data_IF_967720240087
#
_entry.id   IF_967720240087
#
_cell.length_a   1.000
_cell.length_b   1.000
_cell.length_c   1.000
_cell.angle_alpha   90.00
_cell.angle_beta   90.00
_cell.angle_gamma   90.00
#
_symmetry.space_group_name_H-M   'P 1'
#
loop_
_entity.id
_entity.type
_entity.pdbx_description
1 polymer ?
#
# COMPACT_ATOMS: atom_id res chain seq x y z
N UNK A 1 -23.00 5.71 6.76
CA UNK A 1 -22.71 5.61 5.12
C UNK A 1 -20.74 5.94 5.67
N UNK A 2 -20.01 4.82 5.33
CA UNK A 2 -18.63 4.96 5.83
C UNK A 2 -18.15 5.92 4.53
N UNK A 3 -17.36 6.66 5.13
CA UNK A 3 -16.71 7.50 3.63
C UNK A 3 -16.31 6.75 2.45
N UNK A 4 -16.52 6.94 1.29
CA UNK A 4 -16.75 5.89 0.09
C UNK A 4 -14.87 5.66 -0.01
N UNK A 5 -13.90 6.30 0.50
CA UNK A 5 -12.53 5.98 -0.07
C UNK A 5 -12.25 5.18 1.09
N UNK A 6 -13.00 4.51 2.56
CA UNK A 6 -12.47 4.16 3.31
C UNK A 6 -13.32 2.97 2.72
N UNK A 7 -13.88 2.62 2.01
CA UNK A 7 -13.91 1.12 1.85
C UNK A 7 -12.99 0.59 0.67
N UNK A 8 -12.99 1.36 -0.04
CA UNK A 8 -11.12 1.06 -0.68
C UNK A 8 -9.86 0.30 0.20
N UNK A 9 -9.94 0.87 0.89
CA UNK A 9 -8.33 0.59 1.96
C UNK A 9 -9.17 -0.68 2.87
N UNK A 10 -10.48 -0.40 3.23
CA UNK A 10 -10.90 -1.77 3.38
C UNK A 10 -10.46 -2.96 2.91
N UNK A 11 -10.82 -2.73 1.21
CA UNK A 11 -11.40 -3.93 0.86
C UNK A 11 -9.75 -4.18 0.00
N UNK A 12 -9.07 -3.84 -0.38
CA UNK A 12 -7.28 -3.42 -0.37
C UNK A 12 -6.94 -4.75 0.29
N UNK A 13 -7.17 -4.37 1.94
CA UNK A 13 -6.53 -4.72 2.93
C UNK A 13 -7.34 -6.05 3.28
N UNK A 14 -8.35 -6.33 2.83
CA UNK A 14 -9.25 -7.99 3.30
C UNK A 14 -8.65 -8.55 1.79
N UNK A 15 -8.24 -8.44 0.64
CA UNK A 15 -8.55 -9.07 -0.42
C UNK A 15 -7.03 -8.83 -0.97
N UNK A 16 -6.08 -8.22 -0.93
CA UNK A 16 -4.20 -8.31 -1.11
C UNK A 16 -4.53 -7.82 -2.38
N UNK A 17 -5.66 -7.07 -3.17
CA UNK A 17 -5.63 -6.41 -4.71
C UNK A 17 -6.33 -5.48 -4.52
N UNK A 18 -5.89 -4.65 -5.59
CA UNK A 18 -6.13 -2.83 -5.85
C UNK A 18 -7.70 -3.34 -6.70
N UNK A 19 -9.18 -2.84 -7.02
CA UNK A 19 -9.41 -2.96 -7.80
C UNK A 19 -9.74 -4.70 -8.76
N UNK A 20 -9.01 -5.17 -7.70
CA UNK A 20 -9.07 -7.16 -8.12
C UNK A 20 -7.99 -7.61 -8.80
N UNK A 21 -6.96 -6.29 -9.61
CA UNK A 21 -5.86 -6.81 -9.66
C UNK A 21 -5.00 -7.00 -8.25
N UNK A 22 -3.82 -8.29 -8.35
CA UNK A 22 -2.70 -8.67 -7.48
C UNK A 22 -1.47 -8.12 -7.33
N UNK A 23 -0.55 -8.59 -6.58
CA UNK A 23 0.48 -8.21 -7.17
C UNK A 23 1.26 -8.90 -8.05
N UNK A 24 1.06 -10.67 -8.46
CA UNK A 24 1.19 -11.18 -9.52
C UNK A 24 0.90 -11.07 -11.18
N UNK A 25 -0.39 -10.30 -11.02
CA UNK A 25 -0.88 -9.90 -12.39
C UNK A 25 0.06 -9.52 -13.32
N UNK A 26 0.27 -9.42 -14.52
CA UNK A 26 1.20 -8.77 -15.78
C UNK A 26 0.88 -7.13 -15.51
N UNK A 27 2.06 -6.68 -16.08
CA UNK A 27 1.82 -5.18 -16.24
C UNK A 27 0.35 -5.02 -17.44
N UNK A 28 0.14 -5.53 -18.28
CA UNK A 28 -0.61 -5.44 -19.08
C UNK A 28 -2.18 -5.12 -18.52
N UNK A 29 -2.14 -6.73 -17.45
CA UNK A 29 -3.42 -6.89 -17.02
C UNK A 29 -4.03 -5.55 -15.95
N UNK A 30 -2.84 -4.81 -15.45
CA UNK A 30 -2.90 -3.66 -14.20
C UNK A 30 -3.17 -2.42 -14.88
N UNK A 31 -2.57 -2.54 -16.00
CA UNK A 31 -2.67 -1.54 -16.99
C UNK A 31 -4.54 -1.29 -17.53
N UNK A 32 -5.03 -2.40 -18.04
CA UNK A 32 -6.25 -2.71 -18.28
C UNK A 32 -7.01 -2.25 -17.20
N UNK A 33 -7.15 -2.59 -16.13
CA UNK A 33 -8.00 -2.28 -15.06
C UNK A 33 -7.72 -0.67 -14.34
N UNK A 34 -6.26 -0.75 -14.03
CA UNK A 34 -6.17 0.91 -13.68
C UNK A 34 -5.90 2.00 -14.87
N UNK A 35 -5.69 2.03 -16.00
CA UNK A 35 -5.71 2.95 -16.84
C UNK A 35 -5.01 3.16 -17.68
N UNK A 36 -4.13 3.89 -18.68
CA UNK A 36 -3.33 3.61 -19.13
C UNK A 36 -2.06 5.09 -18.80
N UNK A 37 -2.64 5.64 -17.60
CA UNK A 37 -1.86 6.86 -17.11
C UNK A 37 -1.17 6.84 -15.95
N UNK A 38 0.25 5.79 -16.36
CA UNK A 38 0.95 5.80 -15.55
C UNK A 38 2.38 6.71 -15.74
N UNK A 39 3.49 6.35 -14.96
CA UNK A 39 4.87 7.02 -14.96
C UNK A 39 5.74 5.05 -14.91
N UNK A 40 6.27 5.10 -15.79
CA UNK A 40 7.31 3.86 -15.90
C UNK A 40 8.50 3.76 -14.94
N UNK A 41 9.14 3.96 -14.32
CA UNK A 41 10.51 3.94 -13.88
C UNK A 41 11.02 2.23 -14.06
N UNK A 42 12.18 2.38 -14.77
CA UNK A 42 13.09 1.07 -15.29
C UNK A 42 14.15 1.31 -14.18
N UNK A 43 14.71 0.10 -13.63
CA UNK A 43 15.84 -0.12 -12.81
C UNK A 43 16.88 -1.16 -13.19
N UNK A 44 17.35 -0.61 -14.63
CA UNK A 44 18.13 -1.58 -15.34
C UNK A 44 17.14 -2.31 -16.06
N UNK A 45 17.36 -3.53 -16.90
CA UNK A 45 16.93 -3.95 -18.01
C UNK A 45 16.45 -5.13 -17.11
N UNK A 46 15.80 -5.56 -15.83
CA UNK A 46 15.21 -6.70 -15.21
C UNK A 46 14.13 -6.16 -14.19
N UNK A 47 13.79 -4.56 -14.28
CA UNK A 47 12.79 -4.36 -13.10
C UNK A 47 12.25 -3.40 -13.62
N UNK A 48 10.90 -3.04 -13.59
CA UNK A 48 10.30 -2.19 -13.78
C UNK A 48 9.24 -1.64 -12.56
N UNK A 49 8.79 -0.63 -12.06
CA UNK A 49 7.73 0.17 -11.62
C UNK A 49 6.66 0.69 -12.48
N UNK A 50 5.77 0.65 -12.52
CA UNK A 50 4.23 1.35 -12.90
C UNK A 50 3.94 2.52 -11.59
N UNK A 51 3.74 3.77 -11.63
CA UNK A 51 3.18 4.53 -10.52
C UNK A 51 1.87 4.79 -11.33
N UNK A 52 0.71 4.65 -10.54
CA UNK A 52 -0.57 5.14 -10.64
C UNK A 52 -1.08 6.40 -10.22
N UNK A 53 -0.18 7.25 -9.66
CA UNK A 53 -0.21 8.31 -8.48
C UNK A 53 -0.63 7.69 -7.31
N UNK A 54 -1.50 6.84 -6.78
CA UNK A 54 -1.57 6.73 -5.25
C UNK A 54 -1.19 5.08 -5.52
N UNK A 55 -0.91 4.17 -6.56
CA UNK A 55 -0.87 3.00 -6.14
C UNK A 55 0.57 2.51 -7.52
N UNK A 56 1.20 1.69 -6.60
CA UNK A 56 2.46 1.19 -7.64
C UNK A 56 2.53 0.08 -7.51
N UNK A 57 2.44 -0.42 -8.63
CA UNK A 57 2.99 -2.28 -9.14
C UNK A 57 4.70 -2.21 -9.49
N UNK A 58 5.13 -3.29 -9.19
CA UNK A 58 6.53 -3.47 -8.95
C UNK A 58 6.40 -5.29 -9.92
N UNK A 59 7.46 -5.07 -10.76
CA UNK A 59 7.53 -6.44 -11.82
C UNK A 59 9.03 -6.78 -12.09
N UNK A 60 9.80 -7.62 -11.77
CA UNK A 60 11.07 -7.95 -12.50
C UNK A 60 10.86 -9.27 -13.33
N UNK A 61 11.69 -9.76 -13.87
CA UNK A 61 12.35 -10.56 -15.02
C UNK A 61 13.56 -11.02 -14.94
N UNK A 62 13.77 -12.81 -15.37
CA UNK A 62 14.55 -13.50 -14.92
C UNK A 62 16.14 -12.74 -15.77
N UNK A 63 15.56 -12.44 -17.22
CA UNK A 63 16.16 -12.21 -18.29
C UNK A 63 15.79 -11.16 -19.38
N UNK A 64 16.36 -10.26 -20.01
CA UNK A 64 16.04 -9.59 -21.32
C UNK A 64 15.61 -10.10 -22.38
N UNK A 65 13.98 -9.89 -22.49
CA UNK A 65 13.08 -10.86 -23.29
C UNK A 65 12.03 -11.97 -22.93
N UNK A 66 11.79 -12.05 -21.23
CA UNK A 66 11.52 -12.94 -20.54
C UNK A 66 10.36 -12.31 -20.15
N UNK A 67 8.70 -12.81 -19.83
CA UNK A 67 7.76 -12.03 -19.61
C UNK A 67 7.79 -11.80 -18.22
N UNK A 68 7.59 -10.65 -17.91
CA UNK A 68 7.08 -9.76 -16.52
C UNK A 68 6.56 -10.69 -15.21
N UNK A 69 7.40 -10.96 -14.26
CA UNK A 69 6.75 -11.56 -13.07
C UNK A 69 6.21 -10.22 -12.00
N UNK A 70 5.29 -10.16 -11.57
CA UNK A 70 4.79 -8.98 -10.49
C UNK A 70 5.06 -9.58 -8.91
N UNK A 71 6.05 -8.81 -8.26
CA UNK A 71 6.28 -9.29 -7.05
C UNK A 71 5.61 -8.12 -5.61
N UNK A 72 5.20 -7.16 -6.01
CA UNK A 72 4.32 -6.33 -4.83
C UNK A 72 4.04 -5.53 -5.38
N UNK A 73 2.92 -4.82 -4.52
CA UNK A 73 2.07 -3.36 -4.78
C UNK A 73 2.29 -2.53 -3.41
N UNK A 74 2.41 -0.93 -4.08
CA UNK A 74 2.18 0.04 -2.91
C UNK A 74 1.00 0.62 -2.77
N UNK A 75 0.68 1.51 -1.91
CA UNK A 75 -0.42 2.29 -1.60
C UNK A 75 0.75 3.51 -1.03
N UNK A 76 0.71 4.76 -1.66
CA UNK A 76 1.17 5.62 -1.33
C UNK A 76 0.19 6.90 -0.43
N UNK A 77 -0.29 6.39 1.02
CA UNK A 77 -1.79 6.97 1.05
C UNK A 77 -0.92 8.64 1.76
N UNK A 78 0.47 8.83 1.99
CA UNK A 78 0.35 10.11 2.22
C UNK A 78 0.55 11.15 1.31
N UNK A 79 0.72 10.77 0.20
CA UNK A 79 0.47 11.73 -1.08
C UNK A 79 -0.51 12.51 -1.22
N UNK A 80 -1.53 11.75 -0.28
CA UNK A 80 -3.24 12.14 -0.69
C UNK A 80 -2.56 13.62 0.60
N UNK A 81 -1.98 13.80 1.26
CA UNK A 81 -2.10 14.92 2.06
C UNK A 81 -1.10 16.13 1.08
N UNK A 82 -0.85 15.73 0.23
CA UNK A 82 -0.81 17.25 -0.87
C UNK A 82 -1.55 17.72 -1.50
N UNK A 83 -2.69 17.35 -1.14
CA UNK A 83 -3.88 17.72 -1.89
C UNK A 83 -3.86 17.48 -3.36
N UNK A 84 -3.25 16.78 -4.11
CA UNK A 84 -3.41 16.76 -5.54
C UNK A 84 -4.49 15.99 -5.66
N UNK A 85 -5.43 16.39 -6.81
CA UNK A 85 -6.51 15.91 -7.54
C UNK A 85 -6.04 14.60 -8.32
N UNK A 86 -4.80 14.65 -9.29
CA UNK A 86 -4.62 13.73 -10.01
C UNK A 86 -4.39 12.31 -9.37
N UNK A 87 -3.62 12.63 -7.95
CA UNK A 87 -2.88 11.55 -7.83
C UNK A 87 -3.93 10.42 -7.34
N UNK A 88 -5.28 10.17 -7.65
CA UNK A 88 -6.09 8.99 -7.63
C UNK A 88 -7.09 8.93 -9.39
N UNK A 89 -6.29 7.54 -9.65
CA UNK A 89 -7.02 7.26 -11.23
C UNK A 89 -8.47 7.56 -11.03
N UNK A 90 -8.59 7.62 -12.40
CA UNK A 90 -10.72 8.08 -12.74
C UNK A 90 -10.98 6.64 -12.08
N UNK A 91 -10.92 5.02 -12.33
CA UNK A 91 -11.25 3.69 -12.39
C UNK A 91 -11.14 3.85 -10.90
N UNK A 92 -10.69 4.17 -10.02
CA UNK A 92 -10.45 4.40 -8.25
C UNK A 92 -11.89 5.32 -7.98
N UNK A 93 -11.69 6.67 -8.28
CA UNK A 93 -12.66 7.47 -8.20
C UNK A 93 -13.92 7.54 -8.45
N UNK A 94 -14.07 6.79 -9.68
CA UNK A 94 -15.27 5.99 -10.09
C UNK A 94 -15.79 5.36 -9.17
N UNK A 95 -15.33 3.86 -8.52
CA UNK A 95 -15.88 3.17 -7.93
C UNK A 95 -16.26 3.65 -6.58
N UNK A 96 -14.79 4.56 -5.99
CA UNK A 96 -14.43 5.02 -4.43
C UNK A 96 -15.31 6.18 -4.09
N UNK A 97 -15.47 7.04 -5.25
CA UNK A 97 -15.52 8.41 -5.46
C UNK A 97 -14.27 9.33 -4.51
N UNK A 98 -14.28 10.23 -3.63
CA UNK A 98 -14.00 11.08 -2.88
C UNK A 98 -12.86 10.13 -1.85
N UNK A 99 -11.17 10.86 -1.96
CA UNK A 99 -10.65 10.61 -1.24
C UNK A 99 -10.04 11.47 0.05
N UNK A 100 -10.33 11.32 1.21
CA UNK A 100 -9.35 12.12 1.94
C UNK A 100 -8.23 12.51 1.88
N UNK A 101 -7.86 13.87 2.34
CA UNK A 101 -6.17 13.71 2.50
C UNK A 101 -5.38 12.81 3.45
N UNK A 102 -5.99 12.82 4.22
CA UNK A 102 -5.31 11.92 5.62
C UNK A 102 -6.25 10.76 5.99
N UNK A 103 -5.76 9.69 6.32
CA UNK A 103 -6.62 8.53 6.52
C UNK A 103 -5.92 7.87 8.03
N UNK A 104 -7.21 7.94 8.78
CA UNK A 104 -7.10 7.61 10.62
C UNK A 104 -6.98 6.21 10.58
N UNK A 105 -5.83 5.60 11.06
CA UNK A 105 -5.70 3.85 11.30
C UNK A 105 -6.59 4.01 12.48
N UNK A 106 -7.20 4.33 13.90
CA UNK A 106 -7.81 3.91 14.48
C UNK A 106 -9.20 3.65 14.00
N UNK A 107 -9.78 4.75 13.02
CA UNK A 107 -11.29 4.59 12.24
C UNK A 107 -10.92 3.12 11.47
N UNK A 108 -9.96 3.02 10.64
CA UNK A 108 -9.87 1.72 9.64
C UNK A 108 -9.95 0.36 10.54
N UNK A 109 -8.60 0.60 11.23
CA UNK A 109 -8.45 -0.51 12.31
C UNK A 109 -9.80 -1.17 12.77
N UNK A 110 -10.88 -0.34 13.68
CA UNK A 110 -11.91 -0.19 13.91
C UNK A 110 -13.20 -0.80 13.39
N UNK A 111 -13.22 -0.41 12.06
CA UNK A 111 -13.81 -0.96 10.86
C UNK A 111 -13.68 -2.47 10.70
N UNK A 112 -12.19 -2.72 10.59
CA UNK A 112 -11.72 -3.79 10.07
C UNK A 112 -11.73 -4.96 11.27
N UNK A 113 -11.59 -4.92 12.21
CA UNK A 113 -12.32 -5.94 13.55
C UNK A 113 -13.51 -6.03 13.57
N UNK A 114 -14.54 -5.10 13.46
CA UNK A 114 -15.90 -5.59 13.18
C UNK A 114 -16.19 -6.07 12.25
N UNK A 115 -15.51 -6.17 11.08
CA UNK A 115 -15.54 -7.07 9.78
C UNK A 115 -15.24 -8.59 10.40
N UNK A 116 -14.12 -8.56 11.49
CA UNK A 116 -13.47 -10.18 11.71
C UNK A 116 -11.82 -10.40 11.00
N UNK A 117 -11.50 -8.83 10.12
CA UNK A 117 -10.42 -8.99 9.31
C UNK A 117 -9.48 -7.88 10.77
N UNK A 118 -9.00 -8.67 11.63
CA UNK A 118 -8.14 -7.91 12.91
C UNK A 118 -6.22 -7.71 12.05
N UNK A 119 -6.05 -6.42 12.26
CA UNK A 119 -4.69 -5.92 12.15
C UNK A 119 -3.85 -6.61 13.16
N UNK A 120 -2.54 -7.66 12.96
CA UNK A 120 -1.56 -7.77 14.01
C UNK A 120 0.07 -6.29 14.14
N UNK A 121 0.05 -5.85 14.88
CA UNK A 121 1.09 -5.60 15.31
C UNK A 121 2.21 -6.14 14.83
N UNK A 122 3.41 -5.54 14.16
CA UNK A 122 4.44 -6.76 13.74
C UNK A 122 5.50 -5.62 14.01
N UNK A 123 6.80 -6.15 14.43
CA UNK A 123 8.43 -5.46 14.73
C UNK A 123 8.60 -4.63 13.45
N UNK A 124 9.12 -3.22 13.47
CA UNK A 124 9.43 -2.49 12.33
C UNK A 124 10.69 -2.56 12.20
N UNK A 125 11.17 -2.82 10.72
CA UNK A 125 12.59 -2.45 10.94
C UNK A 125 12.91 -1.25 11.21
N UNK A 126 14.64 -2.11 11.47
CA UNK A 126 15.24 -0.99 12.04
C UNK A 126 15.48 0.69 11.56
N UNK A 127 15.57 1.00 10.24
CA UNK A 127 15.54 1.94 9.69
C UNK A 127 14.39 3.03 9.65
N UNK A 128 13.14 2.42 9.66
CA UNK A 128 12.01 3.37 10.16
C UNK A 128 11.14 3.46 11.41
N UNK A 129 12.26 2.61 12.73
CA UNK A 129 12.21 2.87 13.64
C UNK A 129 12.27 4.51 14.33
N UNK A 130 12.14 5.66 15.74
CA UNK A 130 10.75 4.57 15.70
C UNK A 130 9.37 5.23 15.44
N UNK A 131 9.76 6.04 13.97
CA UNK A 131 8.75 6.97 13.23
C UNK A 131 7.25 6.32 12.80
N UNK A 132 7.90 4.96 12.16
CA UNK A 132 6.44 3.83 11.88
C UNK A 132 6.01 2.88 13.03
N UNK A 133 5.03 2.44 13.03
CA UNK A 133 4.44 1.27 13.24
C UNK A 133 3.55 0.68 12.16
N UNK A 134 4.21 -0.56 11.56
CA UNK A 134 3.45 -1.55 11.25
C UNK A 134 2.51 -2.33 11.28
N UNK A 135 1.82 -2.54 10.62
CA UNK A 135 0.38 -3.99 10.91
C UNK A 135 0.51 -4.58 10.22
N UNK A 136 0.00 -5.47 10.29
CA UNK A 136 -0.22 -6.84 9.25
C UNK A 136 -1.70 -7.78 9.71
N UNK A 137 -2.43 -7.56 7.98
CA UNK A 137 -3.61 -8.90 7.78
C UNK A 137 -2.88 -10.09 7.60
N UNK A 138 -2.83 -11.47 8.49
CA UNK A 138 -2.58 -12.69 8.02
C UNK A 138 -3.16 -13.17 6.78
N UNK A 139 -3.98 -13.32 6.12
CA UNK A 139 -5.06 -13.97 5.57
C UNK A 139 -5.22 -13.51 4.14
N UNK A 140 -4.76 -11.96 3.84
CA UNK A 140 -3.99 -11.30 2.83
C UNK A 140 -2.95 -10.60 2.53
N UNK A 141 -1.79 -11.08 3.58
CA UNK A 141 -0.88 -10.44 3.48
C UNK A 141 -0.50 -9.10 3.31
N UNK A 142 -1.57 -8.36 3.79
CA UNK A 142 -1.26 -6.62 3.45
C UNK A 142 -0.77 -6.05 5.07
N UNK A 143 0.05 -5.25 4.50
CA UNK A 143 0.91 -4.49 5.73
C UNK A 143 0.29 -3.13 5.48
N UNK A 144 0.20 -2.34 6.57
CA UNK A 144 0.10 -1.06 7.09
C UNK A 144 0.88 -0.42 7.49
N UNK A 145 1.15 0.62 7.52
CA UNK A 145 2.37 1.44 7.87
C UNK A 145 1.38 2.40 8.39
N UNK A 146 2.00 3.16 9.41
CA UNK A 146 1.15 4.18 10.28
C UNK A 146 2.38 5.18 11.16
N UNK A 147 1.48 6.62 10.99
CA UNK A 147 3.11 6.88 11.80
C UNK A 147 2.94 6.74 13.37
N UNK A 148 3.88 6.40 13.59
CA UNK A 148 4.07 6.05 15.28
C UNK A 148 4.72 7.31 16.09
N UNK A 149 5.69 8.26 15.45
CA UNK A 149 5.84 9.38 16.29
C UNK A 149 6.25 10.59 15.02
N UNK A 150 6.60 11.36 15.74
CA UNK A 150 6.76 12.77 14.25
C UNK A 150 8.97 12.45 14.63
N UNK A 151 9.57 12.91 13.46
CA UNK A 151 10.80 12.84 13.27
C UNK A 151 10.93 13.71 12.01
N UNK A 152 11.70 15.07 12.47
CA UNK A 152 12.20 15.82 11.43
C UNK A 152 13.22 15.21 10.67
N UNK A 153 12.65 15.45 9.23
CA UNK A 153 12.99 14.73 8.06
C UNK A 153 12.73 13.14 8.14
N UNK A 154 12.56 12.69 8.42
CA UNK A 154 11.57 11.51 9.18
C UNK A 154 10.33 11.03 8.88
N UNK A 155 9.47 11.86 9.20
CA UNK A 155 8.15 11.80 8.29
C UNK A 155 8.02 12.93 7.94
N UNK A 156 6.55 13.05 7.02
CA UNK A 156 6.18 14.37 6.23
C UNK A 156 5.41 15.16 7.24
N UNK A 157 5.60 16.69 7.30
CA UNK A 157 4.82 17.67 7.80
C UNK A 157 3.31 17.86 8.20
N UNK A 158 2.80 17.09 7.15
CA UNK A 158 1.58 16.87 6.45
C UNK A 158 1.22 16.14 7.31
N UNK A 159 1.55 15.06 7.65
CA UNK A 159 1.20 13.99 8.50
C UNK A 159 0.96 13.80 9.87
N UNK A 160 0.41 13.36 10.70
CA UNK A 160 0.11 13.25 12.17
C UNK A 160 0.24 11.58 12.86
N UNK A 161 0.85 11.54 13.72
CA UNK A 161 0.71 10.18 14.61
C UNK A 161 -0.78 9.34 14.40
N UNK A 162 -0.69 8.36 13.82
CA UNK A 162 -1.82 7.75 13.58
C UNK A 162 -2.66 7.84 12.28
N UNK A 163 -2.27 8.82 11.30
CA UNK A 163 -2.30 8.42 10.16
C UNK A 163 -1.54 7.49 9.47
N UNK A 164 -2.30 6.33 8.26
CA UNK A 164 -1.38 5.43 7.56
C UNK A 164 -0.79 6.57 6.67
N UNK A 165 0.35 5.92 6.15
CA UNK A 165 1.53 6.38 5.65
C UNK A 165 1.26 5.69 4.26
N UNK A 166 1.47 4.29 4.41
CA UNK A 166 1.52 3.45 3.31
C UNK A 166 0.64 1.69 3.97
N UNK A 167 0.52 1.48 2.67
CA UNK A 167 -0.47 0.07 2.34
C UNK A 167 0.54 -0.59 1.27
N UNK A 168 1.34 -1.59 2.07
CA UNK A 168 1.87 -2.47 1.00
C UNK A 168 1.16 -4.24 1.27
N UNK A 169 1.54 -4.74 -0.29
CA UNK A 169 1.56 -6.51 -0.64
C UNK A 169 2.06 -7.28 -1.32
N UNK A 170 2.01 -8.44 -1.92
CA UNK A 170 2.13 -9.10 -0.45
C UNK A 170 3.20 -8.87 0.81
N UNK A 171 3.43 -8.98 1.96
CA UNK A 171 4.50 -8.94 3.14
C UNK A 171 4.10 -10.77 3.59
N UNK A 172 4.70 -11.61 3.15
CA UNK A 172 5.34 -12.87 3.27
C UNK A 172 4.93 -13.37 4.64
N UNK A 173 4.24 -14.06 5.25
CA UNK A 173 4.74 -14.80 6.58
C UNK A 173 5.97 -15.39 6.89
N UNK A 174 7.07 -14.89 6.50
CA UNK A 174 8.27 -15.78 6.44
C UNK A 174 9.14 -14.41 6.88
N UNK A 175 8.34 -13.07 6.05
CA UNK A 175 9.16 -11.61 6.42
C UNK A 175 9.15 -11.29 7.68
N UNK A 176 7.37 -11.62 7.88
CA UNK A 176 6.81 -11.52 9.01
C UNK A 176 7.70 -12.13 10.65
N UNK A 177 7.82 -13.20 10.39
CA UNK A 177 8.73 -14.14 11.27
C UNK A 177 10.25 -13.40 11.58
N UNK A 178 11.00 -13.28 10.20
CA UNK A 178 11.86 -12.87 10.16
C UNK A 178 12.00 -11.38 10.74
N UNK A 179 10.98 -10.89 10.91
CA UNK A 179 11.00 -9.21 12.32
C UNK A 179 11.16 -9.67 13.29
N UNK A 180 10.13 -10.86 13.45
CA UNK A 180 9.68 -11.26 14.81
C UNK A 180 11.38 -11.73 15.70
N UNK A 181 12.26 -12.04 14.63
CA UNK A 181 13.10 -13.04 15.29
C UNK A 181 14.39 -11.90 15.26
N UNK A 182 14.46 -10.74 14.67
CA UNK A 182 15.65 -9.76 15.07
C UNK A 182 15.06 -8.63 16.16
N UNK A 183 14.37 -8.92 16.61
CA UNK A 183 13.47 -7.81 17.95
C UNK A 183 14.35 -8.76 18.96
N UNK A 184 14.51 -10.12 19.01
CA UNK A 184 14.99 -10.84 20.18
C UNK A 184 15.85 -10.24 20.36
#
# INVERSE_FOLDING_TARGET
MTPYSLAFYMDVITTGTVLGVGPADSPDRVTEVLGPDFAENAFGSLSICRDYGLVEFYWNRDAAGEPWSGHHFSLHVHRLAFRDRTLVNAEMRARYGRFTPRLRFDKLRRLLDRRGVPLLEIPEIPANAPYFRTFWQPGSHVAVSVIGTYGEYGTPDNLRVGDVYKIQAPVPAEEVEWRRTRKR
#
